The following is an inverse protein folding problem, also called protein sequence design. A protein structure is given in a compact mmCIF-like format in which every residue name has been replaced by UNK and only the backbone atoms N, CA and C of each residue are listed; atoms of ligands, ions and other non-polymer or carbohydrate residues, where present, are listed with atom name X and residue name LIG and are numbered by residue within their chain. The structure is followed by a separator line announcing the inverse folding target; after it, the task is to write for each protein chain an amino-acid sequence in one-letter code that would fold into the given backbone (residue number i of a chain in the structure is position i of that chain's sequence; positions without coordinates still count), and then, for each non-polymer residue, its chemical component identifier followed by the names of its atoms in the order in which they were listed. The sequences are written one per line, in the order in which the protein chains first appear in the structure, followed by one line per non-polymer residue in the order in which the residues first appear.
data_IF_422964708009
#
_entry.id   IF_422964708009
#
_cell.length_a   1.000
_cell.length_b   1.000
_cell.length_c   1.000
_cell.angle_alpha   90.00
_cell.angle_beta   90.00
_cell.angle_gamma   90.00
#
_symmetry.space_group_name_H-M   'P 1'
#
loop_
_entity.id
_entity.type
_entity.pdbx_description
1 polymer ?
#
# COMPACT_ATOMS: atom_id res chain seq x y z
N UNK A 1 -23.07 -14.46 5.98
CA UNK A 1 -21.09 -14.87 6.34
C UNK A 1 -21.10 -13.46 5.89
N UNK A 2 -20.33 -12.93 6.70
CA UNK A 2 -19.83 -11.18 7.18
C UNK A 2 -20.14 -10.06 6.22
N UNK A 3 -21.28 -9.32 6.17
CA UNK A 3 -21.82 -7.75 5.78
C UNK A 3 -20.68 -7.18 6.30
N UNK A 4 -19.73 -6.47 5.48
CA UNK A 4 -18.95 -5.53 5.85
C UNK A 4 -19.75 -4.37 5.55
N UNK A 5 -20.60 -3.58 6.68
CA UNK A 5 -20.83 -2.41 6.36
C UNK A 5 -19.83 -0.96 6.95
N UNK A 6 -20.15 -0.04 6.04
CA UNK A 6 -19.03 1.01 5.71
C UNK A 6 -19.43 1.57 7.32
N UNK A 7 -18.73 2.00 8.14
CA UNK A 7 -18.42 2.60 9.37
C UNK A 7 -19.47 3.74 9.43
N UNK A 8 -20.68 4.49 10.24
CA UNK A 8 -21.38 4.97 10.14
C UNK A 8 -21.49 5.89 11.52
N UNK A 9 -20.07 6.59 11.76
CA UNK A 9 -20.00 7.54 12.76
C UNK A 9 -21.09 8.17 13.64
N UNK A 10 -22.28 7.95 14.67
CA UNK A 10 -22.84 9.03 15.66
C UNK A 10 -22.95 9.75 15.20
N UNK A 11 -24.06 10.95 15.42
CA UNK A 11 -24.43 12.30 15.77
C UNK A 11 -24.96 11.89 16.93
N UNK A 12 -25.27 11.72 18.29
CA UNK A 12 -25.64 12.56 19.25
C UNK A 12 -25.09 12.84 20.43
N UNK A 13 -25.19 14.31 20.49
CA UNK A 13 -24.94 15.56 21.46
C UNK A 13 -25.40 14.89 22.51
N UNK A 14 -24.56 14.43 23.49
CA UNK A 14 -25.25 14.36 25.43
C UNK A 14 -23.92 15.08 25.91
N UNK A 15 -24.42 16.39 26.51
CA UNK A 15 -23.03 17.16 26.85
C UNK A 15 -23.32 16.72 28.98
N UNK A 16 -22.35 16.28 28.82
CA UNK A 16 -21.72 16.26 30.93
C UNK A 16 -19.95 16.58 31.05
N UNK A 17 -19.84 17.10 31.97
CA UNK A 17 -18.37 17.55 31.72
C UNK A 17 -17.44 16.46 31.57
N UNK A 18 -16.54 16.58 30.70
CA UNK A 18 -15.70 15.73 30.78
C UNK A 18 -14.20 16.42 31.13
N UNK A 19 -13.02 15.99 31.99
CA UNK A 19 -11.66 16.54 32.42
C UNK A 19 -11.05 16.00 30.66
N UNK A 20 -10.46 17.95 30.36
CA UNK A 20 -10.35 18.18 28.95
C UNK A 20 -8.73 16.91 28.75
N UNK A 21 -9.57 15.72 27.64
CA UNK A 21 -8.82 15.00 26.81
C UNK A 21 -8.39 15.63 25.53
N UNK A 22 -6.65 15.61 25.50
CA UNK A 22 -6.54 16.16 24.27
C UNK A 22 -6.96 15.59 23.42
N UNK A 23 -7.48 16.16 22.49
CA UNK A 23 -8.06 16.14 21.44
C UNK A 23 -6.98 15.51 20.68
N UNK A 24 -6.67 14.18 20.22
CA UNK A 24 -5.74 13.38 19.70
C UNK A 24 -5.91 13.90 18.28
N UNK A 25 -5.58 15.25 17.92
CA UNK A 25 -5.70 15.57 16.52
C UNK A 25 -5.00 14.49 15.59
N UNK A 26 -5.88 13.28 14.95
CA UNK A 26 -5.45 12.72 14.23
C UNK A 26 -5.70 13.43 12.37
N UNK A 27 -4.73 13.83 12.52
CA UNK A 27 -4.84 14.67 10.99
C UNK A 27 -4.77 13.86 10.18
N UNK A 28 -5.77 13.23 9.03
CA UNK A 28 -6.39 12.40 8.09
C UNK A 28 -5.00 12.35 6.89
N UNK A 29 -3.80 11.48 7.58
CA UNK A 29 -3.01 11.21 6.39
C UNK A 29 -3.39 10.38 4.99
N UNK A 30 -3.19 11.48 4.38
CA UNK A 30 -3.94 11.11 3.07
C UNK A 30 -2.91 9.82 2.27
N UNK A 31 -3.36 9.33 1.62
CA UNK A 31 -2.92 8.17 1.24
C UNK A 31 -2.22 8.47 -0.18
N UNK A 32 -0.59 8.38 -0.09
CA UNK A 32 0.11 8.56 -0.73
C UNK A 32 0.03 7.68 -2.68
N UNK A 33 0.05 8.64 -3.41
CA UNK A 33 -0.25 7.88 -4.85
C UNK A 33 0.87 7.97 -5.80
N UNK A 34 1.60 6.99 -6.63
CA UNK A 34 2.21 6.76 -7.69
C UNK A 34 1.58 6.75 -8.94
N UNK A 35 1.77 7.26 -10.00
CA UNK A 35 1.66 7.02 -11.40
C UNK A 35 3.00 6.55 -11.43
N UNK A 36 2.53 5.65 -12.61
CA UNK A 36 3.03 4.63 -13.37
C UNK A 36 2.74 4.49 -14.84
N UNK A 37 3.25 3.99 -15.54
CA UNK A 37 3.46 3.91 -17.32
C UNK A 37 1.43 3.22 -17.48
N UNK A 38 1.49 2.18 -16.44
CA UNK A 38 0.58 1.15 -16.73
C UNK A 38 -0.94 2.01 -15.91
N UNK A 39 -0.73 2.96 -15.04
CA UNK A 39 -1.54 3.13 -13.83
C UNK A 39 -1.40 3.70 -12.82
N UNK A 40 -2.10 4.46 -11.78
CA UNK A 40 -1.89 4.95 -10.40
C UNK A 40 -2.36 3.66 -9.47
N UNK A 41 -1.00 3.97 -8.67
CA UNK A 41 -0.92 3.21 -7.53
C UNK A 41 -1.17 4.32 -6.48
N UNK A 42 -2.33 3.66 -5.08
CA UNK A 42 -2.26 3.70 -4.20
C UNK A 42 -1.54 3.24 -2.80
N UNK A 43 -0.79 3.81 -2.25
CA UNK A 43 0.36 2.95 -0.92
C UNK A 43 -0.36 3.81 0.62
N UNK A 44 0.33 3.09 1.21
CA UNK A 44 0.24 3.21 2.68
C UNK A 44 1.02 4.17 3.53
N UNK A 45 0.05 5.57 4.02
CA UNK A 45 1.16 6.16 4.63
C UNK A 45 1.64 5.61 5.94
N UNK A 46 2.37 5.86 6.42
CA UNK A 46 3.16 5.51 7.94
C UNK A 46 3.95 6.66 8.42
N UNK A 47 2.49 7.60 9.41
CA UNK A 47 3.06 8.64 9.68
C UNK A 47 3.93 9.12 11.33
N UNK A 48 4.15 7.42 11.92
CA UNK A 48 4.89 7.74 12.85
C UNK A 48 6.24 7.64 12.14
N UNK A 49 6.85 6.89 11.00
CA UNK A 49 7.97 6.43 10.52
C UNK A 49 8.58 7.51 9.19
N UNK A 50 7.49 8.68 9.08
CA UNK A 50 7.24 9.91 7.80
C UNK A 50 7.97 8.89 6.55
N UNK A 51 7.11 8.01 6.77
CA UNK A 51 7.08 6.64 5.23
C UNK A 51 6.00 6.80 4.41
N UNK A 52 6.13 6.42 3.29
CA UNK A 52 5.19 6.08 2.52
C UNK A 52 5.66 4.66 1.94
N UNK A 53 4.68 3.73 1.71
CA UNK A 53 4.86 2.16 1.44
C UNK A 53 3.72 1.79 0.49
N UNK A 54 4.63 1.41 -0.56
CA UNK A 54 4.22 0.61 -1.51
C UNK A 54 4.31 -0.87 -1.89
N UNK A 55 3.44 -1.85 -1.96
CA UNK A 55 3.74 -3.27 -2.30
C UNK A 55 2.78 -3.83 -3.13
N UNK A 56 3.45 -5.17 -3.51
CA UNK A 56 2.74 -5.61 -4.31
C UNK A 56 2.77 -5.14 -5.76
N UNK A 57 3.63 -4.60 -6.14
CA UNK A 57 3.49 -3.55 -7.59
C UNK A 57 4.10 -4.41 -8.30
N UNK A 58 3.33 -5.26 -9.96
CA UNK A 58 3.69 -5.88 -10.35
C UNK A 58 5.01 -5.02 -11.50
N UNK A 59 6.11 -5.28 -11.62
CA UNK A 59 7.13 -5.04 -12.76
C UNK A 59 7.04 -5.29 -13.80
N UNK A 60 7.23 -7.03 -14.17
CA UNK A 60 7.12 -8.00 -15.48
C UNK A 60 6.13 -8.75 -15.25
N UNK A 61 5.87 -9.37 -16.53
CA UNK A 61 5.11 -10.45 -16.39
C UNK A 61 6.41 -12.02 -16.67
N UNK A 62 6.09 -13.22 -15.68
CA UNK A 62 6.73 -13.95 -15.33
C UNK A 62 6.11 -15.35 -16.43
N UNK A 63 6.80 -15.43 -17.42
CA UNK A 63 6.68 -16.57 -18.48
C UNK A 63 7.50 -17.67 -18.13
N UNK A 64 6.90 -19.10 -17.91
CA UNK A 64 8.29 -20.28 -17.31
C UNK A 64 8.79 -20.17 -18.41
N UNK A 65 10.55 -20.41 -18.22
CA UNK A 65 11.48 -20.77 -18.62
C UNK A 65 11.41 -19.64 -19.74
N UNK A 66 11.59 -18.44 -19.44
CA UNK A 66 11.82 -17.40 -20.60
C UNK A 66 11.97 -16.37 -19.55
N UNK A 67 12.15 -14.77 -20.10
CA UNK A 67 12.54 -13.91 -20.29
C UNK A 67 11.91 -13.16 -19.32
N UNK A 68 11.78 -12.40 -18.50
CA UNK A 68 10.92 -11.35 -18.05
C UNK A 68 10.38 -10.50 -19.41
N UNK A 69 8.89 -10.26 -19.31
CA UNK A 69 8.08 -9.53 -20.39
C UNK A 69 7.56 -8.13 -19.58
N UNK A 70 7.89 -6.71 -20.26
CA UNK A 70 7.08 -5.95 -20.13
C UNK A 70 5.80 -6.33 -19.63
N UNK A 71 4.95 -5.41 -19.10
CA UNK A 71 3.65 -5.17 -18.57
C UNK A 71 2.78 -5.10 -19.74
N UNK A 72 1.79 -5.85 -20.47
CA UNK A 72 1.34 -5.24 -21.84
C UNK A 72 -0.20 -4.98 -21.61
N UNK A 73 -0.63 -4.69 -20.20
CA UNK A 73 -2.20 -3.62 -19.69
C UNK A 73 -1.68 -2.78 -19.01
N UNK A 74 -2.67 -2.03 -19.13
CA UNK A 74 -3.13 -0.54 -18.26
C UNK A 74 -4.60 -0.52 -17.81
N UNK A 75 -4.85 0.07 -16.93
CA UNK A 75 -5.79 0.58 -16.06
C UNK A 75 -6.54 2.43 -16.01
N UNK A 76 -7.81 2.20 -15.63
CA UNK A 76 -7.97 3.25 -15.51
C UNK A 76 -8.11 3.89 -14.14
N UNK A 77 -8.03 4.53 -13.24
CA UNK A 77 -8.18 4.79 -12.04
C UNK A 77 -7.13 4.98 -11.20
N UNK A 78 -7.32 4.04 -9.64
CA UNK A 78 -6.06 3.84 -9.11
C UNK A 78 -6.62 1.91 -8.16
N UNK A 79 -5.19 1.68 -8.32
CA UNK A 79 -4.92 0.79 -8.07
C UNK A 79 -4.10 0.23 -6.69
N UNK A 80 -4.88 -0.14 -5.22
CA UNK A 80 -3.77 -0.32 -3.87
C UNK A 80 -3.05 -1.42 -4.37
N UNK A 81 -1.54 -0.63 -3.45
CA UNK A 81 -0.77 -1.46 -3.34
C UNK A 81 -0.06 -1.26 -1.99
N UNK A 82 -0.90 -2.07 -1.03
CA UNK A 82 -1.01 -1.97 0.43
C UNK A 82 -0.11 -3.87 0.82
N UNK A 83 -1.39 -4.85 0.01
CA UNK A 83 -0.92 -6.31 0.28
C UNK A 83 0.51 -6.46 -0.03
N UNK A 84 1.45 -7.38 0.08
CA UNK A 84 2.38 -8.06 -0.20
C UNK A 84 1.76 -8.73 -2.01
N UNK A 85 2.66 -9.34 -2.40
CA UNK A 85 2.14 -9.84 -4.07
C UNK A 85 2.93 -11.56 -3.51
N UNK A 86 2.59 -12.51 -4.87
CA UNK A 86 3.50 -13.75 -4.17
C UNK A 86 4.21 -13.54 -4.45
N UNK A 87 5.31 -14.58 -3.82
CA UNK A 87 6.42 -14.75 -3.90
C UNK A 87 7.09 -15.96 -5.04
N UNK A 88 8.22 -16.20 -5.76
CA UNK A 88 8.12 -17.09 -6.65
C UNK A 88 8.16 -18.26 -6.04
N UNK A 89 8.68 -19.64 -6.19
CA UNK A 89 8.44 -20.63 -6.07
C UNK A 89 10.16 -21.19 -6.45
N UNK A 90 10.93 -21.01 -5.01
CA UNK A 90 12.34 -21.53 -4.89
C UNK A 90 12.24 -22.48 -3.75
N UNK A 91 13.22 -23.10 -3.58
CA UNK A 91 14.05 -23.49 -1.94
C UNK A 91 14.09 -22.27 -0.98
N UNK A 92 13.36 -22.18 -0.25
CA UNK A 92 13.40 -21.47 1.26
C UNK A 92 12.58 -21.73 2.36
N UNK A 93 12.36 -20.89 2.83
CA UNK A 93 11.47 -20.75 4.09
C UNK A 93 9.98 -19.74 3.46
N UNK A 94 9.59 -19.07 2.44
CA UNK A 94 8.64 -18.89 2.31
C UNK A 94 7.55 -18.93 2.38
N UNK A 95 7.48 -20.96 2.55
CA UNK A 95 6.30 -21.65 2.50
C UNK A 95 6.11 -22.01 4.15
N UNK A 96 7.24 -21.88 5.27
CA UNK A 96 7.58 -22.03 6.35
C UNK A 96 6.44 -20.43 7.30
N UNK A 97 6.96 -19.57 6.43
CA UNK A 97 6.03 -17.79 6.48
C UNK A 97 4.94 -17.83 6.58
N UNK A 98 4.45 -18.49 5.59
CA UNK A 98 3.05 -18.84 5.36
C UNK A 98 2.71 -17.43 4.10
N UNK A 99 3.66 -17.29 3.05
CA UNK A 99 3.67 -16.08 2.10
C UNK A 99 2.88 -17.17 0.49
N UNK A 100 1.98 -16.55 0.67
CA UNK A 100 1.58 -16.99 -0.73
C UNK A 100 3.17 -16.90 -1.99
N UNK A 101 2.75 -18.38 -2.62
CA UNK A 101 3.89 -18.62 -3.89
C UNK A 101 2.95 -18.97 -4.77
N UNK A 102 3.08 -18.00 -5.92
CA UNK A 102 2.72 -18.32 -7.42
C UNK A 102 3.91 -18.00 -8.16
N UNK A 103 3.69 -18.15 -9.72
CA UNK A 103 4.54 -17.80 -11.03
C UNK A 103 4.50 -16.38 -10.91
N UNK A 104 3.17 -15.68 -10.74
CA UNK A 104 3.18 -14.35 -11.33
C UNK A 104 3.84 -13.54 -10.23
N UNK A 105 5.41 -13.85 -9.62
CA UNK A 105 5.65 -13.34 -8.49
C UNK A 105 6.92 -12.00 -8.58
N UNK A 106 6.72 -11.73 -9.86
CA UNK A 106 7.50 -10.69 -10.12
C UNK A 106 7.06 -8.96 -9.49
N UNK A 107 7.42 -8.60 -8.52
CA UNK A 107 6.39 -7.61 -7.70
C UNK A 107 7.53 -6.71 -6.83
N UNK A 108 7.28 -5.22 -6.86
CA UNK A 108 8.39 -4.26 -6.29
C UNK A 108 7.73 -4.28 -4.57
N UNK A 109 8.30 -4.02 -4.14
CA UNK A 109 8.13 -3.40 -2.46
C UNK A 109 9.40 -1.75 -2.39
N UNK A 110 8.27 -0.73 -2.18
CA UNK A 110 8.75 0.43 -2.36
C UNK A 110 8.55 1.32 -1.17
N UNK A 111 9.78 1.53 -0.15
CA UNK A 111 9.22 2.75 1.19
C UNK A 111 10.09 3.68 0.73
N UNK A 112 9.02 4.77 0.58
CA UNK A 112 9.78 6.26 0.40
C UNK A 112 9.90 6.71 1.61
N UNK A 113 10.95 7.71 2.29
CA UNK A 113 11.24 8.69 3.06
C UNK A 113 10.92 9.84 2.92
N UNK A 114 9.10 10.62 3.26
CA UNK A 114 8.72 11.35 2.70
C UNK A 114 9.71 12.63 3.46
N UNK A 115 10.59 12.70 4.55
CA UNK A 115 11.70 14.22 4.63
C UNK A 115 12.74 13.62 3.52
N UNK A 116 13.09 12.71 2.72
CA UNK A 116 13.97 13.13 1.54
C UNK A 116 13.03 13.56 0.36
N UNK A 117 12.03 12.95 0.01
CA UNK A 117 10.90 14.09 -0.75
C UNK A 117 11.40 15.20 -0.62
N UNK A 118 10.85 15.58 0.57
CA UNK A 118 10.96 17.20 0.98
C UNK A 118 12.28 18.18 0.40
N UNK A 119 12.99 17.39 0.99
CA UNK A 119 14.08 17.89 0.33
C UNK A 119 14.55 18.32 -0.55
N UNK A 120 14.77 17.24 -1.71
CA UNK A 120 15.12 17.18 -3.03
C UNK A 120 13.99 18.32 -3.48
N UNK A 121 12.93 17.74 -3.15
CA UNK A 121 11.48 19.41 -4.15
C UNK A 121 12.02 20.90 -3.84
N UNK A 122 12.78 21.09 -2.78
CA UNK A 122 13.31 22.69 -2.30
C UNK A 122 14.46 22.80 -2.73
N UNK A 123 15.26 21.95 -3.70
CA UNK A 123 16.41 22.23 -4.67
C UNK A 123 15.97 22.43 -5.85
#
# INVERSE_FOLDING_TARGET
MKNNKPYRCIKRVFFLAVLGVPELNVHPTKAPTAKTKNGTYVGLAVPQLSQDIFRGIPFAQAPRFELAQSLNSSWSGTHEAIEPGLTCSGYGTNNLFGFEVGEDCLNLMLDDLRELRQRQSRQ
#
